data_IF_015084096829
#
_entry.id   IF_015084096829
#
_cell.length_a   1.000
_cell.length_b   1.000
_cell.length_c   1.000
_cell.angle_alpha   90.00
_cell.angle_beta   90.00
_cell.angle_gamma   90.00
#
_symmetry.space_group_name_H-M   'P 1'
#
loop_
_entity.id
_entity.type
_entity.pdbx_description
1 polymer ?
#
# COMPACT_ATOMS: atom_id res chain seq x y z
N UNK A 1 -13.42 14.20 -11.13
CA UNK A 1 -11.89 13.93 -10.69
C UNK A 1 -11.56 13.33 -9.50
N UNK A 2 -11.36 11.74 -8.96
CA UNK A 2 -10.81 11.45 -8.13
C UNK A 2 -9.22 11.58 -7.16
N UNK A 3 -9.55 12.21 -5.66
CA UNK A 3 -7.92 12.29 -5.37
C UNK A 3 -8.02 10.98 -4.37
N UNK A 4 -6.64 10.69 -4.47
CA UNK A 4 -6.37 9.89 -3.38
C UNK A 4 -5.58 10.59 -2.37
N UNK A 5 -5.26 11.15 -0.83
CA UNK A 5 -4.45 11.40 -0.29
C UNK A 5 -3.61 10.31 0.69
N UNK A 6 -1.97 10.67 0.83
CA UNK A 6 -1.54 9.49 1.30
C UNK A 6 -0.51 10.34 2.67
N UNK A 7 -0.69 9.55 3.48
CA UNK A 7 0.43 10.35 4.65
C UNK A 7 1.82 9.96 4.20
N UNK A 8 2.90 10.76 4.23
CA UNK A 8 3.81 10.04 3.87
C UNK A 8 5.58 11.22 3.97
N UNK A 9 6.61 10.25 4.75
CA UNK A 9 7.88 10.78 5.05
C UNK A 9 8.63 11.73 3.70
N UNK A 10 9.29 12.51 3.51
CA UNK A 10 11.03 12.96 2.91
C UNK A 10 12.26 12.08 3.63
N UNK A 11 12.89 11.81 2.24
CA UNK A 11 14.64 12.09 2.01
C UNK A 11 15.44 10.81 3.13
N UNK A 12 15.55 9.68 2.88
CA UNK A 12 16.16 9.04 3.03
C UNK A 12 15.98 7.93 1.37
N UNK A 13 17.40 7.91 0.82
CA UNK A 13 16.76 7.62 -0.58
C UNK A 13 16.40 5.91 -0.54
N UNK A 14 16.20 5.26 0.14
CA UNK A 14 15.45 3.76 0.18
C UNK A 14 14.04 4.06 0.27
N UNK A 15 13.38 4.99 1.11
CA UNK A 15 12.31 5.42 1.28
C UNK A 15 11.64 6.09 0.34
N UNK A 16 12.20 7.17 -0.26
CA UNK A 16 11.80 7.55 -1.73
C UNK A 16 11.82 6.91 -2.71
N UNK A 17 11.98 5.64 -2.59
CA UNK A 17 11.89 4.66 -3.49
C UNK A 17 10.48 3.90 -3.47
N UNK A 18 10.03 3.53 -2.42
CA UNK A 18 8.68 3.20 -1.60
C UNK A 18 7.79 3.87 -1.78
N UNK A 19 7.71 5.26 -1.75
CA UNK A 19 7.24 6.59 -1.64
C UNK A 19 6.44 6.65 -3.47
N UNK A 20 7.63 6.62 -4.13
CA UNK A 20 7.50 6.55 -6.14
C UNK A 20 6.85 5.35 -6.29
N UNK A 21 6.95 3.90 -5.85
CA UNK A 21 6.71 3.29 -6.25
C UNK A 21 4.89 2.83 -5.85
N UNK A 22 4.35 3.15 -4.80
CA UNK A 22 3.42 2.75 -4.66
C UNK A 22 2.18 3.96 -5.14
N UNK A 23 2.98 5.37 -5.26
CA UNK A 23 2.30 6.37 -6.20
C UNK A 23 2.44 5.57 -7.66
N UNK A 24 3.21 5.24 -8.17
CA UNK A 24 3.32 4.55 -9.33
C UNK A 24 2.52 3.60 -10.03
N UNK A 25 2.35 2.71 -8.97
CA UNK A 25 1.34 1.26 -8.58
C UNK A 25 -0.11 1.78 -8.82
N UNK A 26 -0.78 2.98 -8.30
CA UNK A 26 -1.65 3.59 -8.21
C UNK A 26 -1.84 4.54 -9.17
N UNK A 27 -1.15 5.63 -9.46
CA UNK A 27 -1.32 6.11 -10.38
C UNK A 27 0.05 6.51 -11.75
N UNK A 28 0.58 5.82 -11.85
CA UNK A 28 1.34 5.47 -12.99
C UNK A 28 0.59 5.11 -14.68
N UNK A 29 1.20 6.51 -15.03
CA UNK A 29 0.66 6.31 -16.84
C UNK A 29 1.34 5.71 -18.00
N UNK A 30 2.23 4.88 -17.30
CA UNK A 30 2.90 4.39 -18.36
C UNK A 30 3.27 4.58 -19.47
N UNK A 31 4.42 6.22 -19.20
CA UNK A 31 4.53 6.96 -20.52
C UNK A 31 5.60 6.34 -20.90
N UNK A 32 6.65 5.97 -19.49
CA UNK A 32 8.39 5.69 -19.96
C UNK A 32 8.04 4.31 -20.56
N UNK A 33 7.56 3.26 -19.72
CA UNK A 33 7.48 1.84 -19.96
C UNK A 33 6.60 1.84 -21.74
N UNK A 34 6.38 2.80 -22.12
CA UNK A 34 5.72 2.42 -23.52
C UNK A 34 6.24 2.93 -24.31
N UNK A 35 7.68 3.96 -24.28
CA UNK A 35 8.19 5.04 -25.22
C UNK A 35 9.82 4.43 -24.98
N UNK A 36 10.15 3.81 -24.13
CA UNK A 36 11.78 3.52 -23.89
C UNK A 36 11.50 1.91 -23.66
N UNK A 37 11.35 1.08 -24.82
CA UNK A 37 11.92 -0.77 -25.27
C UNK A 37 11.42 -1.23 -23.85
N UNK A 38 10.39 -0.82 -22.52
CA UNK A 38 10.90 -1.65 -21.58
C UNK A 38 10.16 -2.91 -22.12
N UNK A 39 10.32 -4.23 -20.90
CA UNK A 39 9.88 -5.44 -21.79
C UNK A 39 8.24 -5.77 -21.44
N UNK A 40 7.54 -4.83 -20.57
CA UNK A 40 6.27 -4.68 -20.69
C UNK A 40 5.63 -3.06 -20.13
N UNK A 41 4.52 -3.14 -20.44
CA UNK A 41 3.64 -1.45 -19.89
C UNK A 41 3.85 -1.68 -18.66
N UNK A 42 3.85 -0.50 -17.63
CA UNK A 42 3.82 -0.96 -16.52
C UNK A 42 2.75 0.20 -16.04
N UNK A 43 1.59 0.09 -16.17
CA UNK A 43 0.52 1.45 -15.65
C UNK A 43 -0.52 1.40 -14.07
N UNK A 44 -0.54 2.09 -13.69
CA UNK A 44 -0.96 2.26 -12.38
C UNK A 44 -2.39 1.40 -12.49
N UNK A 45 -3.20 1.21 -11.45
CA UNK A 45 -4.95 0.87 -11.15
C UNK A 45 -5.62 1.93 -11.58
N UNK A 46 -5.19 3.31 -11.03
CA UNK A 46 -6.16 4.15 -11.30
C UNK A 46 -4.82 5.67 -12.01
N UNK A 47 -4.37 5.86 -13.60
CA UNK A 47 -3.31 6.56 -14.20
C UNK A 47 -4.14 7.68 -13.87
N UNK A 48 -5.61 8.20 -13.64
CA UNK A 48 -5.72 9.31 -13.73
C UNK A 48 -6.85 10.10 -12.35
N UNK A 49 -6.28 9.41 -11.47
CA UNK A 49 -6.16 9.51 -10.07
C UNK A 49 -5.26 10.49 -9.52
N UNK A 50 -5.42 11.55 -8.72
CA UNK A 50 -4.86 12.80 -8.10
C UNK A 50 -4.18 11.85 -6.92
N UNK A 51 -2.67 12.15 -6.66
CA UNK A 51 -1.65 11.97 -4.96
C UNK A 51 -1.99 13.26 -4.87
N UNK A 52 -1.82 13.10 -2.79
CA UNK A 52 -2.16 14.10 -2.20
C UNK A 52 -0.85 13.44 -1.19
N UNK A 53 0.15 14.18 -1.17
CA UNK A 53 1.39 13.43 -0.12
C UNK A 53 1.34 14.63 0.91
N UNK A 54 1.18 13.66 2.34
CA UNK A 54 0.87 14.29 3.70
C UNK A 54 1.86 13.89 4.44
N UNK A 55 3.60 14.45 5.07
CA UNK A 55 4.42 13.84 5.55
C UNK A 55 3.99 13.51 6.91
N UNK A 56 4.15 12.21 7.30
CA UNK A 56 3.67 11.88 8.72
C UNK A 56 5.01 10.52 8.98
N UNK A 57 6.19 10.63 8.24
CA UNK A 57 7.26 9.74 8.78
C UNK A 57 8.13 10.84 8.74
N UNK A 58 9.27 10.39 9.47
CA UNK A 58 10.82 10.77 9.19
C UNK A 58 11.78 10.34 7.87
N UNK A 59 12.86 10.78 7.98
CA UNK A 59 13.84 10.04 6.48
C UNK A 59 14.26 8.70 6.57
N UNK A 60 14.38 8.33 8.04
CA UNK A 60 14.12 7.00 7.83
C UNK A 60 12.85 5.86 8.03
N UNK A 61 11.88 6.92 8.02
CA UNK A 61 10.63 5.80 7.49
C UNK A 61 10.18 5.39 9.18
N UNK A 62 10.59 6.15 10.47
CA UNK A 62 10.10 6.11 11.66
C UNK A 62 8.86 7.62 11.62
N UNK A 63 8.45 7.09 12.07
CA UNK A 63 6.96 8.33 12.56
C UNK A 63 6.60 8.11 13.88
N UNK A 64 5.71 9.24 14.74
CA UNK A 64 5.22 9.07 16.01
C UNK A 64 3.71 9.07 15.29
N UNK A 65 3.11 8.00 16.12
CA UNK A 65 1.45 7.80 16.34
C UNK A 65 1.19 9.31 16.26
N UNK A 66 1.35 9.81 16.95
CA UNK A 66 0.92 11.79 16.83
C UNK A 66 1.49 12.56 15.28
N UNK A 67 2.30 12.09 14.91
CA UNK A 67 2.48 12.76 13.47
C UNK A 67 1.59 12.08 12.01
N UNK A 68 1.36 10.97 12.20
CA UNK A 68 0.40 10.13 11.87
C UNK A 68 -1.05 10.72 12.05
N UNK A 69 -1.34 10.73 13.62
CA UNK A 69 -2.95 11.04 13.40
C UNK A 69 -3.00 12.82 12.88
N UNK A 70 -1.84 13.85 12.91
CA UNK A 70 -1.86 15.00 12.19
C UNK A 70 -1.90 15.12 10.62
N UNK A 71 -1.49 13.90 10.35
CA UNK A 71 -1.75 13.77 8.71
C UNK A 71 -2.93 13.19 8.67
N UNK A 72 -2.97 12.74 9.14
CA UNK A 72 -5.01 11.98 9.18
C UNK A 72 -5.99 12.90 9.16
N UNK A 73 -5.95 13.97 9.94
CA UNK A 73 -6.70 15.20 10.55
C UNK A 73 -6.23 16.19 9.14
N UNK A 74 -4.83 16.34 8.86
CA UNK A 74 -5.12 17.33 7.30
C UNK A 74 -5.84 16.86 6.23
N UNK A 75 -5.63 15.21 5.84
CA UNK A 75 -6.47 14.90 5.21
C UNK A 75 -7.87 15.20 5.21
N UNK A 76 -8.15 14.94 6.44
CA UNK A 76 -10.28 15.25 6.89
C UNK A 76 -9.99 16.85 6.49
N UNK A 77 -9.27 17.57 6.89
CA UNK A 77 -9.43 19.34 6.49
C UNK A 77 -9.36 19.32 4.96
N UNK A 78 -8.44 18.82 4.35
CA UNK A 78 -8.50 19.25 3.06
C UNK A 78 -9.27 18.32 2.02
N UNK A 79 -10.53 17.38 2.53
CA UNK A 79 -11.28 16.68 2.08
C UNK A 79 -11.84 17.43 0.65
N UNK A 80 -12.14 18.35 1.29
CA UNK A 80 -13.68 19.21 0.19
C UNK A 80 -12.59 19.64 -0.68
N UNK A 81 -11.17 20.54 -0.18
CA UNK A 81 -10.73 21.04 -1.28
C UNK A 81 -10.35 20.63 -2.48
N UNK A 82 -9.43 18.95 -2.15
CA UNK A 82 -9.08 17.98 -2.61
C UNK A 82 -9.62 17.32 -3.64
N UNK A 83 -10.90 16.99 -2.92
CA UNK A 83 -11.92 15.86 -3.26
C UNK A 83 -11.31 14.04 -2.97
N UNK A 84 -10.31 14.62 -1.38
CA UNK A 84 -9.77 13.04 -1.11
C UNK A 84 -10.93 12.16 -0.36
N UNK A 85 -10.90 10.90 -1.44
CA UNK A 85 -11.89 9.79 -0.71
C UNK A 85 -11.53 8.88 -0.09
N UNK A 86 -9.74 8.35 -0.17
CA UNK A 86 -9.59 7.45 0.41
C UNK A 86 -8.12 7.92 0.99
N UNK A 87 -8.02 7.03 1.79
CA UNK A 87 -6.16 7.46 2.45
C UNK A 87 -5.66 6.37 2.26
N UNK A 88 -4.16 5.93 2.00
CA UNK A 88 -3.50 4.69 2.06
C UNK A 88 -2.35 4.94 3.26
N UNK A 89 -2.50 3.78 4.42
CA UNK A 89 -2.04 4.19 5.40
C UNK A 89 -0.89 2.82 5.26
N UNK A 90 0.43 3.31 4.56
CA UNK A 90 1.29 2.22 4.36
C UNK A 90 2.20 2.06 5.43
N UNK A 91 1.27 2.09 6.86
CA UNK A 91 2.32 1.72 7.96
C UNK A 91 1.56 0.62 8.62
N UNK A 92 2.60 0.40 9.75
CA UNK A 92 1.97 -0.88 10.95
C UNK A 92 2.70 -0.48 12.13
N UNK A 93 2.15 0.01 13.47
CA UNK A 93 2.63 -0.02 14.67
C UNK A 93 2.18 -2.13 15.48
N UNK A 94 2.78 -1.69 16.29
CA UNK A 94 2.33 -2.91 17.56
C UNK A 94 0.93 -2.68 17.90
N UNK A 95 -0.23 -3.05 18.41
CA UNK A 95 -1.61 -3.26 19.11
C UNK A 95 -1.08 -3.63 20.47
N UNK A 96 -1.47 -2.51 21.15
CA UNK A 96 -1.19 -2.93 22.96
C UNK A 96 -2.77 -3.22 23.61
N UNK A 97 -3.56 -2.61 22.85
CA UNK A 97 -5.26 -2.62 23.48
C UNK A 97 -6.14 -2.45 22.36
N UNK A 98 -7.43 -2.77 22.48
CA UNK A 98 -8.26 -2.74 21.69
C UNK A 98 -8.46 -1.71 20.88
N UNK A 99 -8.74 -1.84 19.68
CA UNK A 99 -8.85 -0.66 18.93
C UNK A 99 -9.92 0.67 18.61
N UNK A 100 -11.13 0.34 19.94
CA UNK A 100 -11.76 1.32 20.50
C UNK A 100 -10.69 2.45 21.76
N UNK A 101 -9.99 2.15 22.22
CA UNK A 101 -8.98 2.70 22.89
C UNK A 101 -7.90 3.12 22.52
N UNK A 102 -6.91 2.37 21.15
CA UNK A 102 -6.30 3.20 20.24
C UNK A 102 -6.49 4.90 19.85
N UNK A 103 -5.56 5.46 19.98
CA UNK A 103 -5.97 6.90 19.40
C UNK A 103 -5.57 7.10 18.01
N UNK A 104 -4.78 6.09 17.47
CA UNK A 104 -4.45 5.38 15.90
C UNK A 104 -5.61 5.34 15.22
N UNK A 105 -6.57 4.14 15.52
CA UNK A 105 -7.35 3.70 15.47
C UNK A 105 -9.04 4.71 15.41
N UNK A 106 -9.00 5.64 16.56
CA UNK A 106 -9.60 6.68 16.61
C UNK A 106 -9.53 8.05 15.50
N UNK A 107 -8.45 7.97 15.22
CA UNK A 107 -8.15 9.31 13.80
C UNK A 107 -8.57 8.73 12.74
N UNK A 108 -8.17 7.20 12.79
CA UNK A 108 -9.04 6.55 10.86
C UNK A 108 -10.55 6.37 11.11
N UNK A 109 -10.85 6.06 12.17
CA UNK A 109 -12.43 5.79 12.36
C UNK A 109 -13.24 8.02 12.33
N UNK A 110 -12.33 8.42 12.47
CA UNK A 110 -12.58 10.12 12.26
C UNK A 110 -12.32 10.19 11.11
N UNK A 111 -11.87 9.88 10.21
CA UNK A 111 -11.70 9.75 8.96
C UNK A 111 -12.99 9.20 8.23
N UNK A 112 -12.91 7.86 8.06
CA UNK A 112 -13.74 7.09 8.00
C UNK A 112 -15.77 8.22 7.95
N UNK A 113 -15.73 8.38 9.31
CA UNK A 113 -16.92 9.36 9.42
C UNK A 113 -17.13 10.45 8.53
N UNK A 114 -15.60 11.13 8.69
CA UNK A 114 -15.54 12.19 7.38
C UNK A 114 -16.11 11.75 5.99
N UNK A 115 -16.30 10.67 5.78
CA UNK A 115 -16.22 9.88 4.60
C UNK A 115 -15.27 9.31 3.39
N UNK A 116 -14.10 9.58 4.22
CA UNK A 116 -12.47 8.84 3.89
C UNK A 116 -12.92 7.60 3.85
N UNK A 117 -12.41 6.55 2.83
CA UNK A 117 -12.43 5.34 2.91
C UNK A 117 -10.79 5.19 3.84
N UNK A 118 -10.41 4.17 4.72
CA UNK A 118 -8.91 3.89 4.54
C UNK A 118 -8.29 2.87 4.76
N UNK A 119 -7.42 2.61 3.84
CA UNK A 119 -6.70 1.31 3.60
C UNK A 119 -5.47 1.11 4.27
N UNK A 120 -4.99 0.11 5.09
CA UNK A 120 -3.92 -0.27 5.55
C UNK A 120 -3.36 -1.85 5.28
N UNK A 121 -1.83 -2.24 5.55
CA UNK A 121 -1.26 -3.46 4.70
C UNK A 121 -0.29 -3.60 6.31
N UNK A 122 0.03 -4.45 6.35
CA UNK A 122 0.74 -5.22 7.07
C UNK A 122 1.72 -6.39 6.65
N UNK A 123 3.07 -5.94 6.75
CA UNK A 123 3.95 -6.88 6.44
C UNK A 123 4.60 -7.69 7.75
N UNK A 124 4.00 -8.23 8.74
CA UNK A 124 4.72 -8.80 10.12
C UNK A 124 4.20 -10.45 9.73
N UNK A 125 3.96 -10.80 8.65
CA UNK A 125 3.16 -12.41 8.68
C UNK A 125 4.46 -13.42 8.98
N UNK A 126 6.21 -13.09 9.01
CA UNK A 126 6.79 -13.89 9.77
C UNK A 126 6.85 -14.01 10.77
N UNK A 127 6.25 -12.73 11.76
CA UNK A 127 6.90 -12.56 13.14
C UNK A 127 6.29 -13.66 13.94
N UNK A 128 7.23 -14.03 14.18
CA UNK A 128 6.84 -15.40 15.60
C UNK A 128 7.05 -15.01 16.83
N UNK A 129 7.28 -14.22 17.77
CA UNK A 129 7.56 -13.96 18.71
C UNK A 129 6.40 -13.93 19.62
N UNK A 130 5.50 -14.31 19.33
CA UNK A 130 4.16 -15.12 20.32
C UNK A 130 4.22 -16.48 20.24
N UNK A 131 5.42 -17.38 19.19
CA UNK A 131 4.72 -18.83 18.19
C UNK A 131 3.86 -19.24 17.83
N UNK A 132 3.05 -17.95 17.50
CA UNK A 132 1.40 -18.40 16.76
C UNK A 132 1.79 -18.50 15.28
N UNK A 133 2.91 -19.09 14.20
CA UNK A 133 3.19 -18.91 13.27
C UNK A 133 3.06 -17.67 12.34
N UNK A 134 3.06 -16.88 12.97
CA UNK A 134 2.57 -15.71 12.02
C UNK A 134 0.91 -15.08 12.03
N UNK A 135 0.28 -15.65 12.85
CA UNK A 135 -1.24 -15.23 13.31
C UNK A 135 -0.77 -14.16 14.53
N UNK A 136 -2.16 -13.37 14.73
CA UNK A 136 -2.27 -11.98 15.12
C UNK A 136 -1.08 -11.17 14.81
N UNK A 137 -0.63 -11.18 13.70
CA UNK A 137 0.37 -9.73 13.28
C UNK A 137 -0.11 -9.03 12.38
N UNK A 138 -1.83 -8.54 12.70
CA UNK A 138 -2.30 -7.40 11.79
C UNK A 138 -2.15 -6.38 12.99
N UNK A 139 -1.10 -5.23 12.72
CA UNK A 139 -0.75 -4.02 13.29
C UNK A 139 -1.65 -3.11 13.71
N UNK A 140 -1.87 -2.13 14.64
CA UNK A 140 -2.59 -0.66 14.26
C UNK A 140 -2.50 0.17 13.29
N UNK A 141 -3.05 0.51 12.48
CA UNK A 141 -4.54 1.06 12.15
C UNK A 141 -5.58 -0.74 11.73
N UNK A 142 -4.64 -1.83 10.98
CA UNK A 142 -5.27 -2.33 10.35
C UNK A 142 -6.16 -3.33 10.90
N UNK A 143 -5.47 -3.38 12.10
CA UNK A 143 -6.70 -4.13 13.54
C UNK A 143 -8.04 -3.54 13.90
N UNK A 144 -8.14 -1.97 13.12
CA UNK A 144 -9.83 -1.68 13.19
C UNK A 144 -10.84 -1.95 11.99
N UNK A 145 -11.93 -2.81 12.82
CA UNK A 145 -13.37 -3.11 11.63
C UNK A 145 -13.40 -1.63 10.25
N UNK A 146 -13.42 -0.67 10.50
CA UNK A 146 -13.90 0.75 9.90
C UNK A 146 -12.16 0.63 8.64
N UNK A 147 -11.54 -0.03 8.99
CA UNK A 147 -10.32 0.36 7.83
C UNK A 147 -10.19 -1.17 7.18
N UNK A 148 -9.60 -1.20 5.90
CA UNK A 148 -9.88 -2.06 5.05
C UNK A 148 -7.98 -2.79 5.04
N UNK A 149 -7.95 -3.93 5.43
CA UNK A 149 -6.53 -4.18 5.90
C UNK A 149 -6.67 -5.23 4.84
N UNK A 150 -5.10 -4.88 4.23
CA UNK A 150 -4.95 -5.59 2.91
C UNK A 150 -3.68 -6.95 3.02
N UNK A 151 -3.86 -8.25 2.50
CA UNK A 151 -2.56 -9.17 2.80
C UNK A 151 -2.12 -8.89 1.10
N UNK A 152 -0.96 -10.16 0.79
CA UNK A 152 -0.42 -10.15 -0.11
C UNK A 152 -0.27 -11.54 -0.72
N UNK A 153 -0.15 -11.31 -1.84
CA UNK A 153 -0.53 -12.89 -2.76
C UNK A 153 0.88 -12.59 -3.80
N UNK A 154 1.56 -13.78 -4.22
CA UNK A 154 2.10 -14.24 -4.80
C UNK A 154 1.21 -14.80 -6.30
N UNK A 155 1.51 -13.90 -7.53
CA UNK A 155 1.21 -14.05 -8.58
C UNK A 155 2.01 -15.53 -9.18
N UNK A 156 3.30 -15.62 -9.04
CA UNK A 156 3.94 -16.67 -9.74
C UNK A 156 3.79 -16.51 -11.00
N UNK A 157 4.23 -14.95 -10.94
CA UNK A 157 4.04 -14.54 -12.89
C UNK A 157 2.87 -14.76 -13.49
N UNK A 158 1.58 -15.69 -12.89
CA UNK A 158 0.81 -15.10 -13.68
C UNK A 158 -0.73 -14.54 -13.62
N UNK A 159 -1.65 -14.48 -14.45
CA UNK A 159 -2.57 -13.20 -14.33
C UNK A 159 -3.59 -14.16 -13.42
N UNK A 160 -3.66 -15.37 -13.11
CA UNK A 160 -4.48 -16.65 -12.52
C UNK A 160 -4.69 -16.10 -11.33
N UNK A 161 -6.23 -15.72 -10.54
CA UNK A 161 -6.18 -16.15 -9.43
C UNK A 161 -6.23 -17.41 -8.50
N UNK A 162 -6.22 -18.48 -9.02
CA UNK A 162 -6.33 -19.80 -8.93
C UNK A 162 -4.79 -19.90 -8.51
N UNK A 163 -3.83 -19.55 -9.12
CA UNK A 163 -2.66 -19.71 -8.95
C UNK A 163 -1.92 -19.20 -7.72
N UNK A 164 -2.07 -17.91 -7.37
CA UNK A 164 -1.89 -17.30 -6.48
C UNK A 164 -2.09 -17.79 -4.90
N UNK A 165 -1.07 -17.61 -4.39
CA UNK A 165 -0.38 -18.03 -3.25
C UNK A 165 -0.48 -17.22 -2.31
N UNK A 166 -0.51 -17.14 -0.78
CA UNK A 166 -0.34 -15.84 0.24
C UNK A 166 0.48 -16.18 0.28
N UNK A 167 1.63 -14.50 0.47
CA UNK A 167 3.04 -14.33 0.89
C UNK A 167 3.62 -14.70 2.45
N UNK A 168 4.66 -15.10 2.40
CA UNK A 168 4.72 -15.69 4.14
C UNK A 168 4.90 -14.61 4.95
N UNK A 169 4.90 -13.05 4.09
CA UNK A 169 5.40 -11.62 4.69
C UNK A 169 4.17 -11.00 5.05
N UNK A 170 2.93 -11.45 4.33
CA UNK A 170 1.69 -10.98 5.02
C UNK A 170 1.06 -11.36 6.21
N UNK A 171 0.70 -9.88 6.83
CA UNK A 171 0.51 -10.26 8.04
C UNK A 171 -1.14 -10.97 8.60
N UNK A 172 -1.43 -12.00 9.35
CA UNK A 172 -2.81 -13.06 9.21
C UNK A 172 -3.31 -12.15 10.62
N UNK A 173 -4.64 -12.01 10.53
CA UNK A 173 -5.43 -11.98 11.59
C UNK A 173 -5.76 -13.50 12.41
N UNK A 174 -6.62 -13.79 13.00
CA UNK A 174 -7.72 -12.64 13.94
C UNK A 174 -6.63 -11.50 14.57
N UNK A 175 -7.31 -10.63 15.22
CA UNK A 175 -6.16 -9.21 15.45
C UNK A 175 -5.82 -9.65 16.99
N UNK A 176 -5.00 -9.42 16.80
CA UNK A 176 -4.42 -9.73 18.87
C UNK A 176 -5.30 -10.05 20.21
N UNK A 177 -6.49 -8.82 19.64
CA UNK A 177 -6.90 -7.88 21.33
C UNK A 177 -8.29 -8.43 20.95
N UNK A 178 -8.68 -7.85 19.94
CA UNK A 178 -10.45 -7.71 19.54
C UNK A 178 -10.95 -8.96 18.69
N UNK A 179 -10.19 -10.16 18.19
CA UNK A 179 -10.19 -11.01 17.49
C UNK A 179 -10.79 -11.12 16.12
N UNK A 180 -10.77 -9.76 15.55
CA UNK A 180 -11.69 -9.56 14.59
C UNK A 180 -10.94 -10.20 13.35
N UNK A 181 -11.69 -11.02 12.35
CA UNK A 181 -11.64 -11.38 11.34
C UNK A 181 -10.60 -10.59 9.98
N UNK A 182 -8.87 -9.98 9.79
CA UNK A 182 -8.33 -9.73 8.85
C UNK A 182 -7.75 -10.91 8.42
N UNK A 183 -6.52 -10.41 7.43
CA UNK A 183 -6.98 -8.98 6.61
C UNK A 183 -8.45 -9.15 5.60
N UNK A 184 -9.15 -8.34 4.83
CA UNK A 184 -10.26 -8.23 4.96
C UNK A 184 -10.41 -8.34 3.10
N UNK A 185 -9.33 -8.56 2.30
CA UNK A 185 -8.83 -8.96 1.02
C UNK A 185 -7.16 -9.01 0.83
N UNK A 186 -6.89 -9.93 -0.41
CA UNK A 186 -5.47 -10.15 -0.77
C UNK A 186 -5.25 -9.60 -1.99
N UNK A 187 -4.57 -9.33 -2.25
CA UNK A 187 -4.22 -8.38 -3.45
C UNK A 187 -2.33 -9.15 -4.16
N UNK A 188 -1.90 -8.65 -4.90
CA UNK A 188 -0.68 -9.06 -5.79
C UNK A 188 0.19 -7.79 -4.89
N UNK A 189 1.27 -8.88 -4.11
CA UNK A 189 2.44 -7.88 -3.49
C UNK A 189 3.74 -8.51 -3.55
N UNK A 190 3.83 -9.71 -4.43
CA UNK A 190 5.32 -10.15 -4.58
C UNK A 190 5.92 -9.61 -6.23
N UNK A 191 6.69 -8.88 -6.49
CA UNK A 191 7.58 -9.16 -7.75
C UNK A 191 6.73 -7.87 -7.94
N UNK A 192 6.01 -7.19 -7.97
CA UNK A 192 5.12 -6.01 -8.50
C UNK A 192 6.45 -5.41 -9.24
N UNK A 193 6.14 -4.99 -10.39
CA UNK A 193 6.68 -3.68 -11.49
C UNK A 193 6.48 -2.62 -10.66
N UNK A 194 6.78 -1.62 -10.46
CA UNK A 194 6.68 0.03 -10.52
C UNK A 194 7.71 1.27 -10.63
N UNK A 195 7.74 2.14 -10.85
CA UNK A 195 8.26 3.18 -10.90
C UNK A 195 9.27 3.67 -9.85
N UNK A 196 10.59 3.30 -10.16
CA UNK A 196 11.62 4.00 -8.94
C UNK A 196 11.71 5.81 -9.23
N UNK A 197 12.29 6.16 -7.80
CA UNK A 197 12.50 8.09 -7.89
C UNK A 197 13.36 8.05 -8.70
N UNK A 198 14.32 9.21 -8.81
CA UNK A 198 15.48 9.72 -9.41
C UNK A 198 16.29 8.97 -9.75
N UNK A 199 16.72 8.64 -11.26
CA UNK A 199 18.13 8.22 -11.43
C UNK A 199 19.23 8.05 -10.26
N UNK A 200 19.79 7.00 -10.45
CA UNK A 200 21.02 7.01 -9.03
C UNK A 200 20.41 6.73 -7.53
N UNK A 201 19.57 5.96 -7.78
CA UNK A 201 18.50 5.74 -6.00
C UNK A 201 19.40 4.46 -5.98
N UNK A 202 19.84 4.69 -4.48
CA UNK A 202 20.36 3.99 -3.83
C UNK A 202 19.90 2.15 -3.59
N UNK A 203 18.66 1.71 -3.64
CA UNK A 203 17.90 0.80 -3.67
C UNK A 203 18.33 -0.37 -5.26
N UNK A 204 18.92 0.78 -6.26
CA UNK A 204 19.19 -0.01 -7.74
C UNK A 204 20.63 -0.57 -7.54
N UNK A 205 21.47 0.51 -6.97
CA UNK A 205 22.54 -0.03 -6.42
C UNK A 205 22.51 -1.32 -5.31
N UNK A 206 22.02 -1.08 -4.40
CA UNK A 206 21.84 -2.30 -3.44
C UNK A 206 21.30 -3.80 -4.07
N UNK A 207 20.54 -4.10 -4.83
CA UNK A 207 19.59 -4.52 -5.82
C UNK A 207 19.18 -4.86 -6.86
N UNK A 208 20.71 -4.62 -7.47
CA UNK A 208 20.39 -4.97 -9.45
C UNK A 208 19.62 -6.11 -9.89
N UNK A 209 19.56 -7.01 -9.39
CA UNK A 209 18.45 -7.76 -9.80
C UNK A 209 17.20 -7.72 -10.23
N UNK A 210 16.64 -6.79 -9.11
CA UNK A 210 15.59 -6.19 -8.99
C UNK A 210 15.14 -5.25 -9.94
N UNK A 211 16.32 -4.69 -10.85
CA UNK A 211 15.79 -3.31 -11.37
C UNK A 211 15.63 -4.06 -12.94
N UNK A 212 14.59 -3.38 -12.99
CA UNK A 212 13.81 -3.20 -15.04
C UNK A 212 14.69 -2.56 -15.81
N UNK A 213 15.52 -3.68 -16.33
CA UNK A 213 15.84 -2.13 -17.70
C UNK A 213 15.22 -2.13 -18.87
N UNK A 214 15.72 -1.23 -20.03
CA UNK A 214 15.35 -1.54 -21.19
C UNK A 214 15.79 -2.37 -21.87
N UNK A 215 15.07 -2.85 -22.81
CA UNK A 215 16.01 -3.40 -23.76
C UNK A 215 16.30 -3.41 -25.02
N UNK A 216 16.96 -3.98 -26.00
CA UNK A 216 16.82 -3.84 -27.56
C UNK A 216 15.67 -3.42 -27.88
N UNK A 217 16.11 -3.03 -30.00
CA UNK A 217 14.79 -2.68 -30.42
C UNK A 217 13.89 -3.72 -30.51
N UNK A 218 14.51 -4.88 -30.70
CA UNK A 218 14.03 -6.21 -30.60
C UNK A 218 13.11 -7.04 -29.53
N UNK A 219 13.21 -6.70 -28.53
CA UNK A 219 12.85 -6.38 -26.84
C UNK A 219 13.10 -8.15 -26.47
N UNK A 220 14.37 -8.49 -27.45
CA UNK A 220 14.90 -9.91 -26.71
C UNK A 220 16.27 -9.50 -25.54
N UNK A 221 16.18 -8.65 -25.78
CA UNK A 221 17.62 -8.64 -24.40
C UNK A 221 17.60 -7.40 -23.59
N UNK A 222 17.62 -7.54 -22.68
CA UNK A 222 17.53 -6.11 -21.34
C UNK A 222 18.18 -5.87 -20.53
N UNK A 223 19.02 -5.05 -19.99
CA UNK A 223 20.28 -4.70 -19.49
C UNK A 223 20.30 -3.10 -19.13
N UNK A 224 21.64 -2.73 -18.62
CA UNK A 224 21.84 -1.53 -18.23
C UNK A 224 22.60 -1.05 -19.30
N UNK A 225 22.81 -1.59 -20.25
CA UNK A 225 23.69 -1.36 -21.93
C UNK A 225 22.86 -0.66 -22.29
N UNK A 226 21.18 -0.82 -22.45
CA UNK A 226 20.34 -0.24 -23.22
C UNK A 226 19.72 0.62 -22.85
N UNK A 227 20.13 1.56 -21.86
CA UNK A 227 19.42 2.26 -20.65
C UNK A 227 19.15 2.42 -19.05
N UNK A 228 19.36 3.32 -18.74
CA UNK A 228 19.34 3.18 -17.01
C UNK A 228 17.62 2.60 -17.08
N UNK A 229 17.67 1.68 -15.61
CA UNK A 229 15.95 1.60 -14.90
C UNK A 229 15.62 2.48 -14.22
N UNK A 230 14.12 2.16 -14.68
CA UNK A 230 13.18 3.41 -14.52
C UNK A 230 12.12 2.87 -13.65
N UNK A 231 12.50 1.54 -13.51
CA UNK A 231 11.54 0.45 -12.98
C UNK A 231 12.42 -0.54 -12.18
N UNK A 232 11.40 -1.25 -10.63
CA UNK A 232 12.05 -2.50 -10.02
C UNK A 232 11.06 -2.72 -9.48
N UNK A 233 11.14 -4.38 -9.19
CA UNK A 233 10.63 -5.66 -9.02
C UNK A 233 10.92 -5.72 -7.25
N UNK A 234 9.59 -5.17 -6.70
CA UNK A 234 10.31 -5.27 -5.21
C UNK A 234 9.04 -5.92 -4.64
N UNK A 235 8.59 -6.44 -3.41
CA UNK A 235 7.58 -7.58 -2.77
C UNK A 235 7.49 -6.80 -1.90
N UNK A 236 6.00 -6.78 -1.12
CA UNK A 236 5.76 -6.25 0.04
C UNK A 236 3.91 -6.39 -0.04
N UNK A 237 3.17 -6.05 1.28
CA UNK A 237 2.18 -5.68 1.50
C UNK A 237 1.69 -4.41 1.08
N UNK A 238 2.42 -3.74 1.50
CA UNK A 238 2.29 -2.11 0.86
C UNK A 238 2.11 -2.05 -0.84
N UNK A 239 2.72 -2.97 -1.23
CA UNK A 239 2.74 -2.61 -2.98
C UNK A 239 1.68 -3.78 -3.42
N UNK A 240 1.11 -4.34 -2.60
CA UNK A 240 -0.75 -4.63 -2.75
C UNK A 240 -1.47 -3.68 -2.93
N UNK A 241 -2.38 -3.61 -4.24
CA UNK A 241 -2.88 -2.49 -4.56
C UNK A 241 -4.08 -2.96 -5.74
N UNK A 242 -3.58 -4.11 -6.41
CA UNK A 242 -4.75 -4.44 -7.43
C UNK A 242 -6.21 -4.79 -6.91
N UNK A 243 -7.13 -4.32 -6.91
CA UNK A 243 -8.63 -4.20 -6.76
C UNK A 243 -9.10 -3.27 -5.50
N UNK A 244 -7.49 -2.72 -4.57
CA UNK A 244 -8.22 -1.90 -3.72
C UNK A 244 -9.04 -0.42 -4.35
N UNK A 245 -8.41 -0.04 -5.41
CA UNK A 245 -8.85 1.17 -5.99
C UNK A 245 -10.80 0.70 -6.30
N UNK A 246 -11.07 -0.93 -6.66
CA UNK A 246 -12.09 -0.77 -7.26
C UNK A 246 -13.04 -1.04 -6.02
N UNK A 247 -12.24 -1.80 -4.97
CA UNK A 247 -12.81 -1.85 -3.62
C UNK A 247 -13.58 -0.24 -3.05
N UNK A 248 -12.40 0.32 -2.60
CA UNK A 248 -12.61 1.86 -1.97
C UNK A 248 -13.50 2.44 -2.65
N UNK A 249 -13.83 2.77 -3.96
CA UNK A 249 -14.65 3.17 -5.01
C UNK A 249 -15.95 3.15 -4.96
N UNK A 250 -15.80 1.83 -4.85
CA UNK A 250 -17.62 1.05 -4.95
C UNK A 250 -17.98 1.00 -3.49
N UNK A 251 -17.05 0.90 -2.52
CA UNK A 251 -17.52 1.25 -0.64
C UNK A 251 -17.93 2.36 -0.57
N UNK A 252 -17.08 3.30 -1.05
CA UNK A 252 -17.49 4.69 -1.04
C UNK A 252 -18.93 5.11 -1.34
N UNK A 253 -19.43 4.52 -1.80
CA UNK A 253 -21.01 4.57 -2.40
C UNK A 253 -21.98 3.67 -1.72
N UNK A 254 -21.63 2.10 -0.95
CA UNK A 254 -22.45 1.18 -0.06
C UNK A 254 -21.84 1.73 1.23
N UNK A 255 -21.87 2.14 2.14
CA UNK A 255 -22.08 2.48 3.33
C UNK A 255 -22.50 1.41 4.10
N UNK A 256 -22.29 0.49 4.58
CA UNK A 256 -23.27 0.10 6.15
C UNK A 256 -22.21 -0.60 7.03
N UNK A 257 -22.72 0.49 8.30
CA UNK A 257 -21.58 0.12 9.24
C UNK A 257 -22.36 -1.49 9.57
N UNK A 258 -20.27 -2.35 10.06
CA UNK A 258 -20.20 -3.76 10.71
C UNK A 258 -21.38 -4.31 11.64
N UNK A 259 -22.20 -3.48 12.32
CA UNK A 259 -23.01 -3.65 13.59
C UNK A 259 -24.38 -3.62 13.33
N UNK A 260 -24.88 -3.46 12.04
CA UNK A 260 -26.33 -3.07 11.61
C UNK A 260 -27.20 -5.08 11.33
N UNK A 261 -27.04 -5.86 12.77
CA UNK A 261 -28.08 -7.14 12.43
C UNK A 261 -29.09 -6.58 13.43
N UNK A 262 -30.14 -6.29 13.21
CA UNK A 262 -30.78 -6.51 14.64
C UNK A 262 -31.06 -7.42 15.02
N UNK A 263 -30.68 -8.54 15.92
CA UNK A 263 -30.89 -9.92 16.50
C UNK A 263 -32.87 -9.67 16.21
N UNK A 264 -33.26 -10.69 15.41
CA UNK A 264 -34.32 -11.20 15.06
C UNK A 264 -34.26 -13.00 15.01
#
# INVERSE_FOLDING_TARGET
>A
MRALCRAISPAATRLATERTLVSGIIAGNAYTSSTSYYPGVYRGIAPEAKIINLRALDSNGAGTVSSVISAIQAAITLKNTYNIRVINLSLARGVYESYTLDPLCQAVESAWRAGIVVVAAGNMGQYNGAGTNGYATIGAPGNDPYVITVGATNTHGTGSQAAQTMTSYSSKGPTSFDHIVKPDLMAPGNRVVSRIGSQGNSLVASYPELAVCPCNSSRTSCGATYGSARYMRLSGTIIAWRRQWLAASRLSCCRRPPHSRPIR
#
